data_IF_755457969899
#
_entry.id   IF_755457969899
#
_cell.length_a   1.000
_cell.length_b   1.000
_cell.length_c   1.000
_cell.angle_alpha   90.00
_cell.angle_beta   90.00
_cell.angle_gamma   90.00
#
_symmetry.space_group_name_H-M   'P 1'
#
loop_
_entity.id
_entity.type
_entity.pdbx_description
1 polymer ?
#
# COMPACT_ATOMS: atom_id res chain seq x y z
N UNK A 1 -7.88 22.64 14.77
CA UNK A 1 -6.74 22.75 15.02
C UNK A 1 -6.03 21.29 15.49
N UNK A 2 -6.88 21.06 16.59
CA UNK A 2 -5.99 19.53 17.17
C UNK A 2 -6.46 18.58 16.18
N UNK A 3 -8.06 18.36 15.77
CA UNK A 3 -8.67 17.21 15.10
C UNK A 3 -7.26 16.83 13.85
N UNK A 4 -6.73 17.77 13.16
CA UNK A 4 -5.77 17.06 12.01
C UNK A 4 -4.47 16.55 12.30
N UNK A 5 -4.09 17.18 13.63
CA UNK A 5 -3.07 16.52 14.31
C UNK A 5 -3.45 15.41 15.22
N UNK A 6 -4.60 14.94 15.50
CA UNK A 6 -5.20 13.26 15.91
C UNK A 6 -5.40 12.62 14.42
N UNK A 7 -6.08 13.35 13.10
CA UNK A 7 -5.97 11.99 11.94
C UNK A 7 -4.65 11.65 11.64
N UNK A 8 -3.24 12.70 11.94
CA UNK A 8 -2.36 12.02 11.32
C UNK A 8 -1.67 10.69 11.70
N UNK A 9 -1.88 10.49 13.39
CA UNK A 9 -1.04 9.26 14.27
C UNK A 9 -2.00 8.01 13.50
N UNK A 10 -3.13 8.50 13.05
CA UNK A 10 -4.39 7.11 13.27
C UNK A 10 -3.87 6.84 11.29
N UNK A 11 -3.79 8.04 10.66
CA UNK A 11 -3.77 6.98 8.68
C UNK A 11 -2.08 5.90 9.21
N UNK A 12 -1.41 6.90 10.00
CA UNK A 12 0.01 6.23 10.23
C UNK A 12 -0.08 5.02 10.88
N UNK A 13 -0.55 4.35 11.66
CA UNK A 13 -0.74 3.44 12.43
C UNK A 13 -1.74 2.32 11.70
N UNK A 14 -2.56 2.38 10.91
CA UNK A 14 -3.43 1.96 10.13
C UNK A 14 -2.77 1.24 8.90
N UNK A 15 -1.66 2.62 8.20
CA UNK A 15 -0.52 1.96 7.27
C UNK A 15 0.53 0.85 7.85
N UNK A 16 0.92 1.73 8.63
CA UNK A 16 2.06 0.21 9.37
C UNK A 16 1.03 -0.88 9.37
N UNK A 17 -0.24 -1.21 10.08
CA UNK A 17 -0.79 -2.51 10.09
C UNK A 17 -0.77 -3.24 9.18
N UNK A 18 -1.26 -2.37 8.17
CA UNK A 18 -1.52 -3.19 6.61
C UNK A 18 -0.36 -3.47 6.15
N UNK A 19 0.52 -3.01 6.37
CA UNK A 19 1.88 -3.11 5.47
C UNK A 19 2.14 -4.18 6.08
N UNK A 20 2.46 -4.37 7.25
CA UNK A 20 3.02 -5.69 8.15
C UNK A 20 2.19 -6.96 7.91
N UNK A 21 0.91 -6.74 7.70
CA UNK A 21 -0.06 -7.75 7.14
C UNK A 21 0.32 -7.86 6.21
N UNK A 22 0.25 -7.00 4.90
CA UNK A 22 1.23 -7.56 3.51
C UNK A 22 2.55 -7.97 3.76
N UNK A 23 3.20 -7.65 4.50
CA UNK A 23 4.47 -8.81 4.57
C UNK A 23 4.55 -9.97 5.03
N UNK A 24 3.69 -10.37 6.06
CA UNK A 24 3.47 -11.65 6.71
C UNK A 24 2.51 -12.39 5.28
N UNK A 25 1.79 -11.95 4.69
CA UNK A 25 1.74 -12.44 3.40
C UNK A 25 2.15 -12.93 2.51
N UNK A 26 3.35 -11.87 2.08
CA UNK A 26 3.68 -12.78 1.32
C UNK A 26 5.21 -13.75 2.11
N UNK A 27 5.54 -13.71 3.37
CA UNK A 27 6.00 -14.84 4.16
C UNK A 27 5.38 -15.64 4.12
N UNK A 28 4.48 -15.78 3.96
CA UNK A 28 3.36 -17.21 3.99
C UNK A 28 2.67 -17.35 2.19
N UNK A 29 3.42 -16.89 1.58
CA UNK A 29 3.08 -17.31 0.20
C UNK A 29 1.63 -17.19 -0.15
N UNK A 30 0.81 -16.08 0.08
CA UNK A 30 -0.24 -15.95 -0.23
C UNK A 30 -1.04 -14.73 -0.62
N UNK A 31 -0.80 -15.20 -2.56
CA UNK A 31 -0.84 -13.60 -3.14
C UNK A 31 -1.53 -13.52 -3.47
N UNK A 32 -3.22 -13.43 -3.24
CA UNK A 32 -4.64 -12.91 -2.91
C UNK A 32 -4.32 -12.05 -1.55
N UNK A 33 -3.80 -12.44 -0.40
CA UNK A 33 -3.90 -11.73 0.90
C UNK A 33 -3.12 -10.48 0.56
N UNK A 34 -1.76 -10.90 -0.32
CA UNK A 34 -0.62 -10.06 -0.36
C UNK A 34 -1.42 -8.60 -1.19
N UNK A 35 -2.59 -9.26 -2.55
CA UNK A 35 -2.57 -7.98 -2.87
C UNK A 35 -3.63 -7.35 -2.05
N UNK A 36 -4.28 -7.72 -1.35
CA UNK A 36 -5.71 -6.82 -0.51
C UNK A 36 -5.05 -6.19 0.26
N UNK A 37 -3.81 -6.53 1.00
CA UNK A 37 -3.49 -5.82 2.18
C UNK A 37 -2.83 -4.26 1.41
N UNK A 38 -1.84 -5.13 0.01
CA UNK A 38 -1.34 -3.64 -0.68
C UNK A 38 -2.79 -2.76 -1.50
N UNK A 39 -3.51 -3.06 -1.74
CA UNK A 39 -4.11 -2.49 -2.25
C UNK A 39 -4.69 -1.61 -0.86
N UNK A 40 -5.00 -2.16 0.33
CA UNK A 40 -6.10 -1.22 1.41
C UNK A 40 -4.83 -0.38 2.16
N UNK A 41 -3.26 -0.47 2.13
CA UNK A 41 -2.15 0.25 2.58
C UNK A 41 -2.39 1.32 1.65
N UNK A 42 -2.26 1.10 0.16
CA UNK A 42 -2.36 2.30 -0.82
C UNK A 42 -3.80 3.05 -0.93
N UNK A 43 -4.91 2.78 -0.50
CA UNK A 43 -6.12 2.93 -0.06
C UNK A 43 -6.14 4.00 0.76
N UNK A 44 -5.73 3.59 2.17
CA UNK A 44 -5.38 4.23 3.28
C UNK A 44 -4.76 5.80 3.21
N UNK A 45 -3.66 5.55 2.63
CA UNK A 45 -2.47 6.29 1.98
C UNK A 45 -2.96 7.47 0.98
N UNK A 46 -3.83 7.35 0.11
CA UNK A 46 -4.83 8.21 -0.96
C UNK A 46 -5.72 8.83 0.14
N UNK A 47 -6.22 7.99 1.28
CA UNK A 47 -7.54 9.00 1.47
C UNK A 47 -6.56 10.50 2.77
N UNK A 48 -5.68 9.90 3.00
CA UNK A 48 -5.16 10.93 3.37
C UNK A 48 -4.34 12.32 2.58
N UNK A 49 -3.62 11.45 1.45
CA UNK A 49 -3.85 12.64 0.31
C UNK A 49 -4.25 13.59 0.17
N UNK A 50 -5.51 12.91 -0.36
CA UNK A 50 -6.72 13.51 -0.62
C UNK A 50 -7.19 14.62 0.32
N UNK A 51 -7.54 14.11 1.83
CA UNK A 51 -7.99 15.30 2.95
C UNK A 51 -6.75 16.59 2.57
N UNK A 52 -5.67 15.89 2.68
CA UNK A 52 -4.82 17.52 2.48
C UNK A 52 -5.03 18.39 1.50
N UNK A 53 -4.72 17.59 0.22
CA UNK A 53 -5.43 18.31 -1.33
C UNK A 53 -6.52 19.01 -1.02
N UNK A 54 -7.52 18.35 -0.12
CA UNK A 54 -8.73 19.23 -0.11
C UNK A 54 -8.80 20.13 0.61
N UNK A 55 -7.82 19.96 1.39
CA UNK A 55 -7.77 20.98 2.36
C UNK A 55 -6.61 22.18 2.43
N UNK A 56 -6.26 22.17 0.96
CA UNK A 56 -5.90 23.19 0.02
C UNK A 56 -3.96 23.03 -0.29
N UNK A 57 -4.07 21.98 0.63
CA UNK A 57 -2.14 21.81 1.12
C UNK A 57 -1.46 21.49 -0.39
N UNK A 58 -0.57 21.80 -0.81
CA UNK A 58 0.29 21.41 -2.35
C UNK A 58 1.44 20.96 -2.03
N UNK A 59 2.09 20.89 -0.55
CA UNK A 59 3.32 20.26 -0.46
C UNK A 59 3.07 19.19 0.84
N UNK A 60 3.39 17.94 0.39
CA UNK A 60 3.59 16.81 1.23
C UNK A 60 3.98 17.19 2.90
N UNK A 61 3.31 16.53 3.82
CA UNK A 61 4.00 16.52 5.18
C UNK A 61 5.09 15.74 5.31
N UNK A 62 6.42 15.85 5.95
CA UNK A 62 7.44 15.03 6.26
C UNK A 62 7.02 13.44 6.50
N UNK A 63 6.19 13.58 7.59
CA UNK A 63 5.84 12.35 8.32
C UNK A 63 5.04 11.78 7.42
N UNK A 64 3.96 11.71 6.12
CA UNK A 64 3.75 11.49 5.41
C UNK A 64 4.30 11.21 4.31
N UNK A 65 5.22 11.50 4.04
CA UNK A 65 6.05 11.55 2.83
C UNK A 65 7.27 10.17 3.76
N UNK A 66 7.60 9.94 4.53
CA UNK A 66 8.37 8.98 5.03
C UNK A 66 7.46 7.66 4.97
N UNK A 67 6.07 7.61 5.34
CA UNK A 67 5.18 6.54 5.46
C UNK A 67 4.91 6.34 3.89
N UNK A 68 4.89 7.00 3.03
CA UNK A 68 4.76 6.61 1.64
C UNK A 68 5.98 5.94 1.03
N UNK A 69 7.14 6.47 1.55
CA UNK A 69 8.73 6.21 0.90
C UNK A 69 9.08 4.71 1.75
N UNK A 70 8.31 4.33 3.32
CA UNK A 70 8.95 3.11 3.69
C UNK A 70 7.76 2.13 3.14
N UNK A 71 6.56 2.13 2.70
CA UNK A 71 5.59 1.34 1.87
C UNK A 71 6.35 1.00 0.59
N UNK A 72 6.39 1.76 0.17
CA UNK A 72 7.34 1.48 -1.32
C UNK A 72 8.33 0.96 -1.50
N UNK A 73 9.45 1.61 -0.60
CA UNK A 73 10.59 0.33 -0.51
C UNK A 73 10.82 -1.04 -0.18
N UNK A 74 9.39 -1.10 0.81
CA UNK A 74 9.18 -2.46 1.35
C UNK A 74 8.10 -3.39 -0.05
N UNK A 75 6.92 -2.53 -0.31
CA UNK A 75 6.32 -3.55 -1.32
C UNK A 75 6.58 -3.05 -2.55
N UNK A 76 6.76 -2.11 -2.88
CA UNK A 76 6.47 -1.56 -4.25
C UNK A 76 7.63 -0.76 -5.02
N UNK A 77 8.68 -1.62 -5.53
CA UNK A 77 10.26 -1.04 -6.13
C UNK A 77 9.84 -0.21 -7.28
N UNK A 78 8.99 -0.21 -7.86
CA UNK A 78 8.41 0.79 -9.39
C UNK A 78 7.95 2.05 -8.60
N UNK A 79 6.82 1.97 -7.45
CA UNK A 79 6.40 2.95 -6.64
C UNK A 79 7.91 4.01 -6.46
N UNK A 80 8.88 3.10 -5.58
CA UNK A 80 9.50 3.62 -4.97
C UNK A 80 10.87 4.37 -5.92
N UNK A 81 10.83 3.49 -6.40
CA UNK A 81 11.81 4.03 -8.09
C UNK A 81 11.21 5.60 -8.50
N UNK A 82 9.95 5.39 -9.01
CA UNK A 82 9.19 6.66 -8.94
C UNK A 82 9.40 7.76 -8.27
N UNK A 83 9.19 7.72 -7.10
CA UNK A 83 9.13 9.01 -5.94
C UNK A 83 10.79 9.02 -5.86
N UNK A 84 12.02 8.73 -6.25
CA UNK A 84 13.01 9.48 -6.30
C UNK A 84 12.99 10.09 -7.41
N UNK A 85 12.69 10.11 -8.83
CA UNK A 85 12.27 10.74 -9.64
C UNK A 85 11.35 12.04 -9.80
N UNK A 86 10.53 12.30 -8.94
CA UNK A 86 9.64 13.40 -8.92
C UNK A 86 9.70 13.78 -7.60
N UNK A 87 9.18 15.25 -7.41
CA UNK A 87 9.87 15.73 -6.23
C UNK A 87 8.83 15.31 -5.24
N UNK A 88 9.41 14.41 -4.54
CA UNK A 88 8.54 13.80 -3.32
C UNK A 88 7.46 15.09 -1.84
N UNK A 89 8.15 16.30 -2.34
CA UNK A 89 7.56 17.27 -1.30
C UNK A 89 5.74 17.66 -2.32
N UNK A 90 6.08 17.65 -3.78
CA UNK A 90 4.18 17.85 -4.41
C UNK A 90 3.69 16.22 -3.73
N UNK A 91 2.79 17.50 -3.65
CA UNK A 91 1.74 16.26 -2.86
C UNK A 91 0.39 15.73 -4.14
N UNK A 92 0.65 16.92 -4.82
CA UNK A 92 0.02 16.01 -6.32
C UNK A 92 0.82 15.26 -7.16
N UNK A 93 2.11 15.36 -7.20
CA UNK A 93 3.11 13.97 -8.03
C UNK A 93 2.60 12.68 -6.94
N UNK A 94 2.99 12.83 -5.66
CA UNK A 94 2.66 11.49 -5.10
C UNK A 94 1.65 10.95 -4.73
N UNK A 95 0.30 11.98 -4.94
CA UNK A 95 -0.99 11.25 -4.74
C UNK A 95 -0.88 10.48 -6.24
N UNK A 96 -0.39 11.38 -7.29
CA UNK A 96 -0.72 10.45 -8.76
C UNK A 96 0.37 9.09 -8.71
N UNK A 97 1.25 9.31 -8.19
CA UNK A 97 2.08 8.18 -7.74
C UNK A 97 1.51 6.90 -7.23
N UNK A 98 0.82 7.06 -6.01
CA UNK A 98 0.34 6.26 -5.80
C UNK A 98 -0.60 5.37 -5.93
N UNK A 99 -1.91 6.54 -6.49
CA UNK A 99 -2.93 5.65 -7.48
C UNK A 99 -2.08 5.28 -8.28
N UNK A 100 -1.46 5.35 -8.89
CA UNK A 100 -1.20 4.49 -10.28
C UNK A 100 -0.31 3.30 -9.97
N UNK A 101 0.10 3.02 -9.01
CA UNK A 101 0.68 1.90 -8.27
C UNK A 101 -0.59 0.99 -7.75
N UNK A 102 -0.96 1.57 -6.82
CA UNK A 102 -2.95 0.57 -6.44
C UNK A 102 -3.21 -0.14 -7.40
N UNK A 103 -3.66 1.07 -8.70
CA UNK A 103 -3.67 0.30 -10.19
C UNK A 103 -3.35 -1.17 -10.72
N UNK A 104 -2.03 -0.32 -10.45
CA UNK A 104 -1.25 -2.08 -11.03
C UNK A 104 -1.53 -3.04 -10.14
N UNK A 105 -1.45 -3.02 -8.79
CA UNK A 105 -2.20 -4.21 -8.06
C UNK A 105 -2.99 -4.44 -8.31
N UNK A 106 -4.21 -3.66 -8.22
CA UNK A 106 -5.70 -4.16 -8.59
C UNK A 106 -5.31 -5.24 -9.55
N UNK A 107 -4.51 -4.64 -11.11
CA UNK A 107 -4.55 -5.38 -12.39
C UNK A 107 -4.02 -6.61 -11.96
N UNK A 108 -2.91 -6.75 -10.81
CA UNK A 108 -2.63 -7.57 -10.68
C UNK A 108 -3.63 -8.73 -10.04
N UNK A 109 -4.08 -8.25 -8.68
CA UNK A 109 -5.03 -9.10 -8.38
C UNK A 109 -6.47 -10.03 -9.46
N UNK A 110 -6.53 -8.83 -10.43
CA UNK A 110 -7.58 -9.29 -11.55
C UNK A 110 -7.11 -10.63 -12.20
N UNK A 111 -5.83 -10.53 -12.13
CA UNK A 111 -5.12 -11.64 -13.02
C UNK A 111 -5.45 -12.86 -12.17
N UNK A 112 -4.78 -12.69 -11.13
CA UNK A 112 -5.31 -13.85 -10.11
C UNK A 112 -6.28 -14.59 -10.00
N UNK A 113 -7.37 -13.65 -9.65
CA UNK A 113 -8.88 -14.09 -9.99
C UNK A 113 -9.22 -14.90 -11.35
N UNK A 114 -8.21 -14.66 -12.53
CA UNK A 114 -8.75 -15.35 -13.21
C UNK A 114 -8.40 -16.65 -13.69
N UNK A 115 -7.90 -17.48 -12.60
CA UNK A 115 -7.30 -18.68 -12.35
C UNK A 115 -8.53 -19.09 -11.85
N UNK A 116 -9.02 -20.30 -12.85
CA UNK A 116 -9.96 -21.35 -11.72
C UNK A 116 -9.41 -21.82 -10.16
N UNK A 117 -10.42 -21.69 -9.52
CA UNK A 117 -10.57 -21.75 -8.11
C UNK A 117 -9.55 -21.04 -7.02
N UNK A 118 -9.30 -19.78 -8.08
CA UNK A 118 -8.40 -18.77 -6.95
C UNK A 118 -8.16 -18.38 -5.84
N UNK A 119 -9.38 -18.85 -4.99
CA UNK A 119 -9.62 -18.64 -3.98
C UNK A 119 -8.75 -19.62 -3.16
N UNK A 120 -8.12 -20.32 -3.57
CA UNK A 120 -7.59 -21.54 -3.09
C UNK A 120 -5.86 -21.42 -3.21
N UNK A 121 -5.64 -20.40 -3.81
CA UNK A 121 -4.08 -19.98 -3.99
C UNK A 121 -3.91 -19.80 -2.92
N UNK A 122 -4.05 -18.68 -2.20
CA UNK A 122 -3.09 -18.91 -0.68
C UNK A 122 -3.31 -20.10 -0.06
N UNK A 123 -4.07 -20.94 0.33
CA UNK A 123 -4.14 -22.02 0.70
C UNK A 123 -3.06 -23.01 0.21
N UNK A 124 -2.49 -23.21 -1.10
CA UNK A 124 -1.86 -23.87 -1.52
C UNK A 124 -0.72 -23.79 -1.77
N UNK A 125 -0.05 -22.28 -1.46
CA UNK A 125 0.75 -22.27 -1.59
C UNK A 125 1.64 -21.92 0.33
N UNK A 126 0.84 -22.01 1.29
CA UNK A 126 1.09 -21.67 2.47
C UNK A 126 2.48 -22.58 3.09
N UNK A 127 3.37 -21.68 4.07
CA UNK A 127 4.05 -23.42 4.03
C UNK A 127 4.00 -23.76 5.04
N UNK A 128 2.74 -23.95 5.95
CA UNK A 128 2.48 -24.47 6.98
C UNK A 128 1.98 -26.09 6.07
N UNK A 129 1.75 -25.71 4.81
CA UNK A 129 0.85 -26.82 3.83
C UNK A 129 2.06 -28.02 3.70
N UNK A 130 3.48 -27.39 3.25
CA UNK A 130 4.87 -27.78 3.24
C UNK A 130 5.03 -28.63 4.53
N UNK A 131 4.83 -27.96 5.71
CA UNK A 131 5.46 -28.85 6.71
C UNK A 131 4.45 -30.18 6.87
N UNK A 132 3.41 -29.77 7.12
CA UNK A 132 2.22 -30.94 6.98
C UNK A 132 3.01 -32.18 6.16
N UNK A 133 3.48 -32.23 4.76
CA UNK A 133 3.73 -32.92 4.34
C UNK A 133 4.99 -33.72 4.30
#
# INVERSE_FOLDING_TARGET
>A
MTMATQTAPHYESAVREMSQAAAEAEQTHAPIRLAYWRIAAMDTLLDRLEELRLAGERTLPEDIRELVVAYAERHDRELADRIQRIDAEDLNAVHDAVFDAQGRVMLELAELRRVPNWQDLDLTLAPGDDEAA
#
